data_IF_151428898940
#
_entry.id   IF_151428898940
#
_cell.length_a   1.000
_cell.length_b   1.000
_cell.length_c   1.000
_cell.angle_alpha   90.00
_cell.angle_beta   90.00
_cell.angle_gamma   90.00
#
_symmetry.space_group_name_H-M   'P 1'
#
loop_
_entity.id
_entity.type
_entity.pdbx_description
1 polymer ?
#
# COMPACT_ATOMS: atom_id res chain seq x y z
N UNK A 1 -35.47 -3.18 16.67
CA UNK A 1 -34.76 -2.42 15.58
C UNK A 1 -33.57 -1.85 16.02
N UNK A 2 -33.23 -1.05 16.40
CA UNK A 2 -32.57 -0.57 17.70
C UNK A 2 -30.97 -1.60 17.46
N UNK A 3 -31.15 -2.33 17.60
CA UNK A 3 -29.81 -3.50 17.94
C UNK A 3 -29.10 -3.39 16.40
N UNK A 4 -30.32 -3.45 15.53
CA UNK A 4 -29.48 -3.93 14.20
C UNK A 4 -29.28 -2.88 13.55
N UNK A 5 -29.94 -1.59 13.71
CA UNK A 5 -29.43 -0.13 13.35
C UNK A 5 -27.84 0.37 13.44
N UNK A 6 -27.42 -0.27 15.09
CA UNK A 6 -26.36 0.24 15.85
C UNK A 6 -25.16 -1.02 15.15
N UNK A 7 -25.46 -2.09 15.03
CA UNK A 7 -24.78 -3.15 14.24
C UNK A 7 -24.20 -3.01 12.58
N UNK A 8 -25.29 -1.86 11.79
CA UNK A 8 -25.08 -1.45 11.31
C UNK A 8 -23.93 -0.06 10.35
N UNK A 9 -24.09 0.77 11.67
CA UNK A 9 -23.71 1.71 11.70
C UNK A 9 -21.50 1.67 12.31
N UNK A 10 -21.76 0.24 13.02
CA UNK A 10 -20.40 -0.02 13.66
C UNK A 10 -19.55 -0.69 12.40
N UNK A 11 -20.32 -1.55 11.41
CA UNK A 11 -19.69 -2.38 10.10
C UNK A 11 -19.18 -0.91 9.23
N UNK A 12 -20.18 0.04 9.15
CA UNK A 12 -19.89 0.98 8.10
C UNK A 12 -18.54 1.75 8.82
N UNK A 13 -18.16 2.05 9.72
CA UNK A 13 -16.86 2.89 10.46
C UNK A 13 -15.97 2.12 10.44
N UNK A 14 -15.69 0.25 10.46
CA UNK A 14 -14.78 -0.38 9.86
C UNK A 14 -14.45 -0.48 8.78
N UNK A 15 -14.96 0.39 7.66
CA UNK A 15 -14.98 0.18 5.93
C UNK A 15 -14.43 1.39 5.94
N UNK A 16 -14.34 2.45 6.37
CA UNK A 16 -13.60 3.42 6.61
C UNK A 16 -12.03 3.47 7.34
N UNK A 17 -11.50 2.92 7.48
CA UNK A 17 -10.62 2.69 8.45
C UNK A 17 -9.19 2.69 6.99
N UNK A 18 -8.12 2.94 7.75
CA UNK A 18 -6.67 2.64 6.72
C UNK A 18 -6.62 1.31 6.37
N UNK A 19 -6.17 0.76 5.40
CA UNK A 19 -5.77 -0.53 5.39
C UNK A 19 -4.16 -0.46 5.57
N UNK A 20 -3.61 -1.65 6.43
CA UNK A 20 -2.55 -2.20 6.90
C UNK A 20 -1.67 -2.24 5.21
N UNK A 21 -0.28 -1.98 5.18
CA UNK A 21 0.18 -2.27 4.24
C UNK A 21 0.42 -4.00 3.62
N UNK A 22 0.42 -5.14 4.56
CA UNK A 22 0.54 -6.36 3.84
C UNK A 22 -1.04 -6.40 3.69
N UNK A 23 -2.07 -5.54 3.63
CA UNK A 23 -3.57 -5.88 3.40
C UNK A 23 -3.57 -5.58 1.87
N UNK A 24 -2.83 -4.46 1.56
CA UNK A 24 -3.20 -3.59 0.31
C UNK A 24 -2.83 -4.50 -0.44
N UNK A 25 -3.39 -4.51 -1.71
CA UNK A 25 -3.66 -5.70 -3.16
C UNK A 25 -2.60 -4.51 -3.60
N UNK A 26 -1.83 -5.12 -4.41
CA UNK A 26 -1.14 -4.17 -5.87
C UNK A 26 -2.06 -4.31 -7.17
N UNK A 27 -1.52 -3.09 -7.64
CA UNK A 27 -2.12 -2.85 -8.95
C UNK A 27 -1.29 -3.71 -10.14
N UNK A 28 -1.83 -4.51 -11.01
CA UNK A 28 -1.48 -5.46 -11.61
C UNK A 28 -0.90 -3.86 -12.86
N UNK A 29 1.17 -4.46 -13.27
CA UNK A 29 1.75 -3.68 -13.84
C UNK A 29 2.50 -4.48 -14.28
N UNK A 30 2.24 -4.15 -15.94
CA UNK A 30 2.92 -5.25 -16.67
C UNK A 30 4.54 -4.95 -16.68
N UNK A 31 5.66 -6.22 -16.79
CA UNK A 31 6.90 -6.13 -17.20
C UNK A 31 7.34 -5.54 -17.95
N UNK A 32 6.40 -5.73 -19.56
CA UNK A 32 6.82 -5.16 -20.28
C UNK A 32 7.60 -3.51 -20.27
N UNK A 33 6.66 -2.75 -19.49
CA UNK A 33 7.11 -1.62 -18.53
C UNK A 33 8.48 -1.34 -18.47
N UNK A 34 9.21 -2.07 -18.00
CA UNK A 34 10.53 -2.65 -17.14
C UNK A 34 11.84 -2.99 -18.08
N UNK A 35 11.24 -4.02 -19.46
CA UNK A 35 11.99 -4.40 -20.16
C UNK A 35 13.08 -3.43 -20.77
N UNK A 36 12.73 -2.87 -21.22
CA UNK A 36 13.72 -2.41 -21.93
C UNK A 36 14.81 -1.60 -20.89
N UNK A 37 15.24 -1.90 -20.12
CA UNK A 37 15.76 -0.81 -19.10
C UNK A 37 17.17 -1.88 -18.94
N UNK A 38 18.69 -1.96 -18.90
CA UNK A 38 19.48 -2.12 -18.39
C UNK A 38 19.44 -2.83 -17.14
N UNK A 39 19.82 -4.42 -17.12
CA UNK A 39 19.63 -4.76 -15.38
C UNK A 39 20.90 -3.77 -14.57
N UNK A 40 21.22 -2.54 -14.23
CA UNK A 40 22.49 -1.57 -13.54
C UNK A 40 20.96 -0.92 -13.79
N UNK A 41 20.15 -0.11 -14.83
CA UNK A 41 18.87 0.73 -14.46
C UNK A 41 18.12 0.56 -13.92
N UNK A 42 17.69 -0.97 -14.40
CA UNK A 42 16.92 -1.59 -13.19
C UNK A 42 16.88 -1.66 -11.74
N UNK A 43 17.65 -2.35 -11.54
CA UNK A 43 18.45 -2.42 -10.31
C UNK A 43 18.50 -1.34 -9.38
N UNK A 44 18.97 0.34 -10.18
CA UNK A 44 19.02 1.44 -9.48
C UNK A 44 16.88 1.69 -9.13
N UNK A 45 16.12 1.29 -10.26
CA UNK A 45 14.78 1.71 -10.12
C UNK A 45 14.16 1.02 -9.08
N UNK A 46 14.59 0.07 -8.82
CA UNK A 46 13.68 -1.12 -8.06
C UNK A 46 14.48 -1.39 -6.51
N UNK A 47 15.81 0.02 -6.40
CA UNK A 47 16.20 -0.02 -4.97
C UNK A 47 15.31 0.99 -4.68
N UNK A 48 15.27 1.94 -5.88
CA UNK A 48 14.07 3.26 -5.50
C UNK A 48 12.74 2.69 -5.09
N UNK A 49 12.29 2.44 -5.88
CA UNK A 49 10.87 2.02 -5.72
C UNK A 49 10.41 1.30 -4.23
N UNK A 50 11.50 0.27 -4.01
CA UNK A 50 11.43 -0.75 -2.82
C UNK A 50 11.45 0.38 -1.24
N UNK A 51 12.31 1.59 -1.67
CA UNK A 51 12.83 2.52 -0.57
C UNK A 51 11.40 3.29 -0.50
N UNK A 52 11.03 3.41 -1.36
CA UNK A 52 9.42 4.25 -1.04
C UNK A 52 8.40 3.65 -0.88
N UNK A 53 8.55 2.24 -1.20
CA UNK A 53 7.74 1.51 -0.54
C UNK A 53 7.22 1.40 0.54
N UNK A 54 8.54 0.96 1.23
CA UNK A 54 8.97 1.30 3.24
C UNK A 54 8.53 2.42 3.73
N UNK A 55 8.61 3.70 3.21
CA UNK A 55 8.29 4.72 3.58
C UNK A 55 6.79 4.99 3.50
N UNK A 56 6.15 4.69 2.67
CA UNK A 56 4.89 4.63 2.54
C UNK A 56 4.02 3.93 3.28
N UNK A 57 4.74 2.60 3.56
CA UNK A 57 4.44 1.33 4.69
C UNK A 57 4.28 1.78 5.93
N UNK A 58 5.40 3.08 6.16
CA UNK A 58 5.45 3.05 7.59
C UNK A 58 4.64 4.60 7.92
N UNK A 59 4.44 5.28 6.67
CA UNK A 59 2.89 6.38 6.64
C UNK A 59 1.68 5.75 7.10
N UNK A 60 1.32 4.43 6.22
CA UNK A 60 0.19 3.85 6.06
C UNK A 60 0.10 2.79 7.19
N UNK A 61 0.61 3.11 7.96
CA UNK A 61 1.13 2.02 9.01
C UNK A 61 0.49 3.14 10.85
N UNK A 62 1.32 4.72 10.61
CA UNK A 62 0.72 5.18 10.97
C UNK A 62 -0.49 6.15 11.14
N UNK A 63 -0.85 6.21 9.84
CA UNK A 63 -2.49 6.31 9.51
C UNK A 63 -3.73 4.95 10.23
N UNK A 64 -3.24 3.78 10.28
CA UNK A 64 -4.06 2.92 10.66
C UNK A 64 -3.98 2.65 11.65
N UNK A 65 -3.02 2.94 12.19
CA UNK A 65 -2.85 3.11 14.18
C UNK A 65 -3.72 4.28 14.56
N UNK A 66 -3.49 5.35 13.66
CA UNK A 66 -4.09 6.73 13.67
C UNK A 66 -5.57 6.54 13.96
N UNK A 67 -6.65 5.85 12.96
CA UNK A 67 -7.57 5.71 12.51
C UNK A 67 -7.88 4.84 13.85
N UNK A 68 -7.70 3.93 14.27
CA UNK A 68 -7.88 2.82 15.31
C UNK A 68 -7.87 3.44 16.46
N UNK A 69 -7.06 4.45 17.01
CA UNK A 69 -7.24 4.99 18.12
C UNK A 69 -8.28 6.34 17.96
N UNK A 70 -8.83 6.58 17.01
CA UNK A 70 -9.55 7.68 16.45
C UNK A 70 -11.17 7.08 16.91
N UNK A 71 -11.00 6.18 16.31
CA UNK A 71 -11.96 5.52 16.31
C UNK A 71 -12.73 4.70 17.82
N UNK A 72 -11.54 4.55 18.13
CA UNK A 72 -11.97 4.08 19.40
C UNK A 72 -12.56 5.31 20.95
N UNK A 73 -11.61 6.56 20.33
CA UNK A 73 -11.99 7.71 21.63
C UNK A 73 -13.31 8.51 20.83
N UNK A 74 -13.43 8.75 19.49
CA UNK A 74 -14.21 9.84 19.18
C UNK A 74 -15.53 9.02 17.82
N UNK A 75 -15.20 7.80 17.22
CA UNK A 75 -15.90 7.38 16.56
C UNK A 75 -15.23 7.72 15.34
N UNK A 76 -14.33 8.39 14.75
CA UNK A 76 -13.92 9.07 13.22
C UNK A 76 -12.39 8.78 13.06
N UNK A 77 -12.21 8.05 12.21
CA UNK A 77 -10.80 7.59 11.53
C UNK A 77 -9.53 8.84 11.28
N UNK A 78 -9.25 9.12 12.41
CA UNK A 78 -7.89 10.77 12.34
C UNK A 78 -7.07 10.95 11.35
N UNK A 79 -6.43 9.28 11.36
CA UNK A 79 -5.34 9.23 10.15
C UNK A 79 -6.06 9.61 8.73
N UNK A 80 -6.94 8.91 8.87
CA UNK A 80 -7.17 9.18 7.31
C UNK A 80 -7.75 10.32 7.10
N UNK A 81 -8.76 10.53 7.55
CA UNK A 81 -9.13 12.23 7.75
C UNK A 81 -8.48 13.10 7.42
N UNK A 82 -7.30 13.32 7.77
CA UNK A 82 -5.92 13.71 8.29
C UNK A 82 -5.13 13.83 6.46
N UNK A 83 -5.65 12.94 6.24
CA UNK A 83 -4.99 12.62 4.60
C UNK A 83 -3.76 11.75 4.66
N UNK A 84 -3.57 10.87 5.68
CA UNK A 84 -2.64 9.62 5.96
C UNK A 84 -2.71 8.62 5.20
N UNK A 85 -4.17 8.08 4.84
CA UNK A 85 -3.81 6.90 4.04
C UNK A 85 -3.67 7.28 2.95
N UNK A 86 -2.30 6.10 2.47
CA UNK A 86 -1.41 6.11 0.94
C UNK A 86 -1.71 4.47 0.49
N UNK A 87 -2.98 3.97 0.40
CA UNK A 87 -3.45 2.71 -0.04
C UNK A 87 -3.26 2.99 -1.62
N UNK A 88 -3.25 3.69 -1.93
CA UNK A 88 -3.38 3.55 -3.66
C UNK A 88 -1.92 3.96 -4.27
N UNK A 89 -1.12 4.68 -3.33
CA UNK A 89 0.53 5.37 -3.86
C UNK A 89 0.68 3.50 -3.32
N UNK A 90 0.52 2.85 -2.21
CA UNK A 90 0.92 1.70 -2.07
C UNK A 90 0.64 0.15 -3.15
N UNK A 91 -0.19 0.58 -3.71
CA UNK A 91 -0.95 -0.28 -4.02
C UNK A 91 -0.04 0.06 -5.78
N UNK A 92 0.00 1.25 -5.84
CA UNK A 92 0.61 1.59 -7.42
C UNK A 92 2.40 0.88 -6.99
N UNK A 93 2.99 1.45 -5.82
CA UNK A 93 4.57 1.12 -5.66
C UNK A 93 4.50 -0.22 -5.45
N UNK A 94 4.02 -1.29 -4.91
CA UNK A 94 3.59 -2.88 -4.98
C UNK A 94 4.06 -3.73 -6.80
N UNK A 95 2.89 -3.28 -7.45
CA UNK A 95 2.68 -3.14 -8.56
C UNK A 95 4.04 -3.20 -9.09
N UNK A 96 4.96 -2.00 -9.24
CA UNK A 96 6.26 -1.40 -9.61
C UNK A 96 6.95 -2.30 -9.20
N UNK A 97 7.86 -3.12 -7.96
CA UNK A 97 8.35 -3.18 -7.64
C UNK A 97 8.21 -5.06 -8.17
N UNK A 98 6.65 -5.16 -8.06
CA UNK A 98 6.47 -6.93 -8.66
C UNK A 98 7.10 -7.11 -10.09
N UNK A 99 6.69 -6.01 -10.81
CA UNK A 99 6.93 -5.70 -12.74
C UNK A 99 8.31 -5.74 -12.87
N UNK A 100 9.06 -4.95 -12.29
CA UNK A 100 10.79 -5.01 -11.93
C UNK A 100 11.39 -6.37 -11.64
N UNK A 101 10.54 -7.16 -10.41
CA UNK A 101 10.93 -7.94 -10.59
C UNK A 101 10.99 -8.98 -11.49
N UNK A 102 9.67 -9.26 -12.16
CA UNK A 102 9.65 -10.33 -13.16
C UNK A 102 10.37 -9.79 -14.59
N UNK A 103 10.72 -8.67 -14.48
CA UNK A 103 11.32 -7.87 -15.80
C UNK A 103 13.24 -8.73 -15.24
N UNK A 104 13.17 -8.60 -13.93
CA UNK A 104 14.65 -8.69 -13.82
C UNK A 104 14.55 -10.08 -14.17
N UNK A 105 14.09 -11.67 -14.15
CA UNK A 105 14.02 -12.74 -14.03
C UNK A 105 14.05 -12.95 -15.23
N UNK A 106 13.26 -12.37 -16.48
CA UNK A 106 12.95 -12.82 -17.66
C UNK A 106 14.23 -12.16 -18.37
N UNK A 107 14.51 -11.26 -17.64
CA UNK A 107 16.25 -10.26 -18.35
C UNK A 107 17.51 -11.70 -17.62
N UNK A 108 17.41 -12.35 -16.65
CA UNK A 108 18.45 -12.94 -16.20
C UNK A 108 19.32 -11.90 -14.99
N UNK A 109 18.83 -10.69 -15.19
CA UNK A 109 19.12 -9.80 -13.81
C UNK A 109 19.11 -10.50 -12.40
N UNK A 110 19.99 -9.97 -11.11
CA UNK A 110 20.36 -10.45 -10.22
C UNK A 110 19.31 -9.25 -9.37
N UNK A 111 18.01 -9.15 -9.14
CA UNK A 111 17.64 -7.70 -7.95
C UNK A 111 17.59 -8.79 -6.84
N UNK A 112 17.56 -7.61 -5.46
CA UNK A 112 16.96 -8.44 -4.28
C UNK A 112 15.94 -8.52 -4.15
N UNK A 113 15.00 -9.49 -3.53
CA UNK A 113 14.19 -9.51 -3.24
C UNK A 113 13.43 -8.64 -2.05
#
# INVERSE_FOLDING_TARGET
MNKIIIAFSAAAALAGCAKRPDAIVQVDIPMAAYTNLSCEALAVEHKKEKAKLDDLSKQQISAANGDAFGVFLVGVPIGSVAGGDKEGEIAASKGKVSAMQSAGLSKGCKLPS
#
